data_IF_451674216735
#
_entry.id   IF_451674216735
#
_cell.length_a   1.000
_cell.length_b   1.000
_cell.length_c   1.000
_cell.angle_alpha   90.00
_cell.angle_beta   90.00
_cell.angle_gamma   90.00
#
_symmetry.space_group_name_H-M   'P 1'
#
loop_
_entity.id
_entity.type
_entity.pdbx_description
1 polymer ?
#
# COMPACT_ATOMS: atom_id res chain seq x y z
N UNK A 1 -14.01 -3.13 6.21
CA UNK A 1 -14.58 -1.22 5.90
C UNK A 1 -15.09 -1.29 4.50
N UNK A 2 -15.68 -0.42 3.88
CA UNK A 2 -15.78 -0.36 2.58
C UNK A 2 -14.64 0.97 2.04
N UNK A 3 -13.97 0.83 1.02
CA UNK A 3 -13.29 1.79 1.06
C UNK A 3 -13.01 1.90 -0.88
N UNK A 4 -13.07 3.14 -1.20
CA UNK A 4 -12.81 3.48 -2.50
C UNK A 4 -11.38 3.56 -3.21
N UNK A 5 -11.27 3.36 -3.77
CA UNK A 5 -9.94 2.93 -4.98
C UNK A 5 -9.60 3.45 -6.06
N UNK A 6 -9.41 3.75 -6.71
CA UNK A 6 -8.99 4.27 -8.37
C UNK A 6 -8.11 3.38 -8.25
N UNK A 7 -8.45 2.07 -9.81
CA UNK A 7 -7.52 1.13 -9.93
C UNK A 7 -7.57 1.30 -11.37
N UNK A 8 -6.71 1.43 -12.41
CA UNK A 8 -6.42 1.57 -13.39
C UNK A 8 -7.48 2.27 -13.97
N UNK A 9 -7.40 3.54 -13.60
CA UNK A 9 -7.87 4.77 -14.13
C UNK A 9 -9.89 4.68 -14.18
N UNK A 10 -10.10 3.54 -13.23
CA UNK A 10 -11.81 2.86 -13.04
C UNK A 10 -11.76 3.52 -11.31
N UNK A 11 -13.04 4.21 -10.56
CA UNK A 11 -13.09 3.93 -9.12
C UNK A 11 -13.72 2.61 -9.00
N UNK A 12 -13.52 2.02 -7.98
CA UNK A 12 -13.86 0.90 -7.30
C UNK A 12 -14.07 0.58 -6.12
N UNK A 13 -15.07 0.32 -5.97
CA UNK A 13 -15.26 -0.06 -3.92
C UNK A 13 -15.27 -1.55 -3.95
N UNK A 14 -14.42 -1.44 -3.08
CA UNK A 14 -13.52 -2.42 -2.39
C UNK A 14 -13.74 -2.78 -0.83
N UNK A 15 -14.14 -3.82 -0.07
CA UNK A 15 -14.46 -4.19 1.25
C UNK A 15 -12.50 -4.33 1.98
N UNK A 16 -12.44 -4.00 3.08
CA UNK A 16 -10.80 -3.57 3.38
C UNK A 16 -10.96 -4.23 4.80
N UNK A 17 -10.19 -5.20 5.58
CA UNK A 17 -9.95 -5.16 7.13
C UNK A 17 -8.60 -4.43 7.25
N UNK A 18 -9.10 -3.35 8.08
CA UNK A 18 -7.54 -3.19 9.06
C UNK A 18 -7.23 -3.87 10.41
N UNK A 19 -6.36 -4.11 10.61
CA UNK A 19 -5.45 -4.63 11.76
C UNK A 19 -4.11 -3.80 12.16
N UNK A 20 -4.53 -3.12 13.47
CA UNK A 20 -3.21 -2.47 14.15
C UNK A 20 -2.69 -3.37 15.13
N UNK A 21 -1.70 -3.82 15.23
CA UNK A 21 -0.90 -4.55 16.16
C UNK A 21 0.06 -3.07 16.92
N UNK A 22 -0.59 -2.52 17.93
CA UNK A 22 -0.14 -1.01 18.41
C UNK A 22 1.59 -1.75 19.35
N UNK A 23 2.63 -1.02 18.93
CA UNK A 23 2.43 0.73 18.27
C UNK A 23 3.14 0.63 16.83
N UNK A 24 3.18 -0.08 16.11
CA UNK A 24 4.04 -0.34 14.94
C UNK A 24 3.66 -1.13 13.59
N UNK A 25 2.58 -1.80 14.18
CA UNK A 25 2.60 -2.73 12.87
C UNK A 25 1.07 -2.42 12.34
N UNK A 26 0.64 -2.02 11.42
CA UNK A 26 -0.49 -1.87 10.19
C UNK A 26 -0.61 -2.80 9.24
N UNK A 27 -1.46 -3.96 9.62
CA UNK A 27 -2.12 -4.56 8.42
C UNK A 27 -3.20 -4.50 7.56
N UNK A 28 -3.24 -4.26 6.29
CA UNK A 28 -4.62 -3.99 5.46
C UNK A 28 -5.01 -5.47 4.34
N UNK A 29 -6.33 -5.84 4.61
CA UNK A 29 -6.52 -7.20 3.77
C UNK A 29 -7.26 -6.93 3.05
N UNK A 30 -7.20 -6.52 1.39
CA UNK A 30 -8.41 -6.70 0.22
C UNK A 30 -9.21 -8.51 0.58
N UNK A 31 -10.75 -7.58 0.88
CA UNK A 31 -11.54 -8.82 0.88
C UNK A 31 -13.08 -9.30 -0.24
N UNK A 32 -12.78 -8.23 -1.05
CA UNK A 32 -13.61 -8.43 -2.21
C UNK A 32 -12.53 -7.84 -3.73
N UNK A 33 -13.26 -7.55 -4.29
CA UNK A 33 -13.04 -7.22 -5.96
C UNK A 33 -11.56 -8.07 -6.54
N UNK A 34 -11.40 -7.19 -7.80
CA UNK A 34 -10.35 -7.85 -8.62
C UNK A 34 -9.22 -8.00 -8.32
N UNK A 35 -8.89 -7.89 -6.96
CA UNK A 35 -7.46 -7.76 -6.06
C UNK A 35 -7.50 -8.72 -4.61
N UNK A 36 -8.76 -8.99 -4.26
CA UNK A 36 -9.22 -9.98 -3.44
C UNK A 36 -7.98 -10.58 -2.80
N UNK A 37 -8.01 -11.18 -1.73
CA UNK A 37 -6.97 -11.65 -1.06
C UNK A 37 -5.87 -10.97 -1.10
N UNK A 38 -5.10 -9.48 -1.79
CA UNK A 38 -3.97 -8.93 -1.65
C UNK A 38 -3.97 -8.75 0.09
N UNK A 39 -2.73 -8.50 0.20
CA UNK A 39 -2.46 -7.99 1.81
C UNK A 39 -1.27 -6.91 1.63
N UNK A 40 -0.94 -6.01 2.73
CA UNK A 40 -0.25 -4.65 3.04
C UNK A 40 0.19 -5.27 4.50
N UNK A 41 1.29 -5.19 4.67
CA UNK A 41 1.68 -5.60 6.10
C UNK A 41 3.06 -4.26 6.15
N UNK A 42 2.73 -3.45 7.13
CA UNK A 42 3.05 -2.36 6.95
C UNK A 42 3.68 -2.01 7.96
N UNK A 43 5.34 -1.92 8.71
CA UNK A 43 5.60 -2.08 10.03
C UNK A 43 6.69 -0.88 9.90
N UNK A 44 6.57 -0.09 10.99
CA UNK A 44 7.67 0.95 11.53
C UNK A 44 8.58 0.90 12.36
N UNK A 45 9.58 0.81 12.22
CA UNK A 45 10.90 0.69 13.08
C UNK A 45 11.68 2.30 13.40
N UNK A 46 12.09 2.87 14.20
CA UNK A 46 12.55 3.73 14.86
C UNK A 46 14.33 3.62 14.69
N UNK A 47 15.31 4.55 14.08
CA UNK A 47 16.28 4.39 13.44
C UNK A 47 16.81 5.86 13.85
N UNK A 48 18.59 5.76 14.28
CA UNK A 48 18.56 6.68 14.68
C UNK A 48 18.35 8.22 14.35
N UNK A 49 18.65 8.16 12.44
CA UNK A 49 17.86 8.96 11.81
C UNK A 49 16.58 9.10 11.25
N UNK A 50 15.22 8.82 11.88
CA UNK A 50 14.41 8.90 12.03
C UNK A 50 13.55 7.41 11.76
N UNK A 51 12.52 7.41 10.73
CA UNK A 51 11.38 6.06 10.55
C UNK A 51 12.01 5.23 9.83
N UNK A 52 12.23 4.25 9.68
CA UNK A 52 11.72 2.91 8.77
C UNK A 52 10.44 2.53 8.50
N UNK A 53 9.69 2.55 7.30
CA UNK A 53 8.72 1.80 7.09
C UNK A 53 9.13 0.96 6.03
N UNK A 54 9.04 -0.50 6.62
CA UNK A 54 8.59 -1.71 5.92
C UNK A 54 7.45 -1.76 5.29
N UNK A 55 6.93 -2.04 4.26
CA UNK A 55 6.20 -2.46 3.61
C UNK A 55 5.69 -3.90 2.90
N UNK A 56 5.58 -4.92 3.49
CA UNK A 56 5.74 -6.18 2.71
C UNK A 56 3.94 -6.09 1.84
N UNK A 57 4.47 -6.71 0.60
CA UNK A 57 2.89 -6.68 -0.32
C UNK A 57 2.55 -7.95 -0.88
N UNK A 58 1.51 -9.01 -0.74
CA UNK A 58 1.33 -10.15 -1.35
C UNK A 58 -0.03 -9.59 -1.98
N UNK A 59 0.76 -9.45 -3.59
CA UNK A 59 -0.46 -8.82 -4.57
C UNK A 59 -1.35 -9.79 -5.10
N UNK A 60 -2.31 -10.27 -5.21
CA UNK A 60 -3.17 -11.21 -6.10
C UNK A 60 -3.98 -10.52 -6.61
N UNK A 61 -3.42 -11.05 -8.52
CA UNK A 61 -4.56 -10.84 -9.48
C UNK A 61 -5.80 -11.55 -9.64
N UNK A 62 -6.56 -11.49 -9.91
CA UNK A 62 -8.11 -12.57 -10.56
C UNK A 62 -8.45 -12.02 -12.44
N UNK A 63 -9.01 -13.25 -12.55
CA UNK A 63 -9.80 -12.89 -14.01
C UNK A 63 -8.39 -12.26 -14.74
N UNK A 64 -9.15 -11.35 -15.72
CA UNK A 64 -7.98 -10.91 -16.89
C UNK A 64 -6.89 -10.17 -16.07
N UNK A 65 -6.80 -9.36 -14.91
CA UNK A 65 -5.44 -9.14 -14.44
C UNK A 65 -4.39 -10.45 -14.34
N UNK A 66 -4.72 -10.85 -14.26
CA UNK A 66 -3.73 -12.49 -14.41
C UNK A 66 -2.93 -12.69 -15.30
N UNK A 67 -3.60 -12.25 -16.97
CA UNK A 67 -2.92 -12.37 -18.19
C UNK A 67 -2.09 -11.21 -18.29
N UNK A 68 -1.55 -9.63 -17.51
CA UNK A 68 -1.16 -8.67 -18.25
C UNK A 68 0.14 -9.31 -17.16
N UNK A 69 1.44 -9.20 -17.73
CA UNK A 69 2.34 -9.57 -17.01
C UNK A 69 2.97 -8.41 -15.96
N UNK A 70 3.31 -7.21 -17.10
CA UNK A 70 3.42 -6.08 -16.60
C UNK A 70 3.22 -5.65 -15.90
N UNK A 71 1.98 -5.77 -15.30
CA UNK A 71 0.74 -5.23 -14.65
C UNK A 71 1.63 -5.49 -12.64
N UNK A 72 2.06 -6.34 -12.38
CA UNK A 72 2.08 -6.44 -11.22
C UNK A 72 3.98 -5.67 -10.65
N UNK A 73 4.60 -5.63 -11.91
CA UNK A 73 5.96 -4.61 -11.76
C UNK A 73 5.42 -3.02 -12.35
N UNK A 74 4.83 -2.52 -13.02
CA UNK A 74 3.89 -1.23 -12.83
C UNK A 74 3.79 -0.83 -11.71
N UNK A 75 2.77 -2.11 -10.82
CA UNK A 75 2.17 -1.44 -9.78
C UNK A 75 3.17 -1.39 -8.55
N UNK A 76 3.92 -2.10 -8.65
CA UNK A 76 5.34 -2.13 -7.77
C UNK A 76 6.08 -0.68 -7.65
N UNK A 77 6.48 -0.85 -9.39
CA UNK A 77 7.52 0.61 -9.06
C UNK A 77 5.73 2.46 -9.00
N UNK A 78 5.31 2.11 -8.85
CA UNK A 78 3.98 3.19 -8.51
C UNK A 78 3.90 3.03 -7.17
N UNK A 79 3.90 2.43 -6.45
CA UNK A 79 3.83 2.06 -5.05
C UNK A 79 5.21 2.61 -4.60
N UNK A 80 6.02 2.55 -4.90
CA UNK A 80 7.49 2.92 -4.29
C UNK A 80 7.20 4.48 -5.15
N UNK A 81 6.84 4.81 -6.35
CA UNK A 81 7.11 6.61 -6.35
C UNK A 81 6.48 7.07 -5.32
N UNK A 82 4.83 6.76 -4.66
CA UNK A 82 3.95 7.34 -3.86
C UNK A 82 4.72 7.36 -2.91
N UNK A 83 5.33 6.62 -2.48
CA UNK A 83 5.92 6.45 -0.65
C UNK A 83 7.56 7.28 -0.49
N UNK A 84 7.60 7.09 -2.02
CA UNK A 84 9.32 8.13 -1.87
C UNK A 84 8.11 9.60 -2.25
N UNK A 85 7.32 9.97 -2.47
CA UNK A 85 7.07 11.13 -2.67
C UNK A 85 6.40 11.55 -1.35
N UNK A 86 5.75 10.68 -0.68
CA UNK A 86 5.28 10.47 1.10
C UNK A 86 6.42 11.06 1.65
N UNK A 87 7.70 10.69 1.56
CA UNK A 87 8.88 10.49 2.61
C UNK A 87 9.80 11.98 2.39
N UNK A 88 9.55 12.67 0.92
CA UNK A 88 9.59 13.66 0.49
C UNK A 88 8.89 14.82 1.12
N UNK A 89 7.95 14.59 1.12
CA UNK A 89 6.78 15.91 2.32
C UNK A 89 7.20 15.60 3.58
N UNK A 90 6.98 14.67 3.93
CA UNK A 90 7.22 14.12 5.87
C UNK A 90 8.80 15.11 6.11
N UNK A 91 9.72 14.85 5.34
CA UNK A 91 11.12 15.48 5.36
C UNK A 91 10.76 16.88 5.83
N UNK A 92 10.14 17.42 4.26
CA UNK A 92 10.20 18.93 4.38
C UNK A 92 9.45 19.44 4.91
N UNK A 93 7.89 19.02 5.87
CA UNK A 93 7.87 19.44 6.52
C UNK A 93 7.69 19.63 7.89
N UNK A 94 8.73 18.45 8.05
CA UNK A 94 9.70 17.98 9.78
C UNK A 94 10.46 19.71 9.85
N UNK A 95 11.31 20.19 8.38
CA UNK A 95 12.17 20.71 8.76
C UNK A 95 11.74 22.51 8.68
N UNK A 96 10.54 22.61 8.59
CA UNK A 96 9.66 23.70 8.06
C UNK A 96 9.05 23.84 9.76
N UNK A 97 8.90 23.58 10.62
CA UNK A 97 8.83 23.86 12.33
C UNK A 97 10.04 23.30 13.06
#
# INVERSE_FOLDING_TARGET
MSESIHFLGIKIKIKTKHVILKPNVHKVFILDGPVKGTSFIETYYSTLSGTTIEILVDLKFHGILKLIPFLKFLLIKRMNSVMSEFIICAEIYSKSN
#
